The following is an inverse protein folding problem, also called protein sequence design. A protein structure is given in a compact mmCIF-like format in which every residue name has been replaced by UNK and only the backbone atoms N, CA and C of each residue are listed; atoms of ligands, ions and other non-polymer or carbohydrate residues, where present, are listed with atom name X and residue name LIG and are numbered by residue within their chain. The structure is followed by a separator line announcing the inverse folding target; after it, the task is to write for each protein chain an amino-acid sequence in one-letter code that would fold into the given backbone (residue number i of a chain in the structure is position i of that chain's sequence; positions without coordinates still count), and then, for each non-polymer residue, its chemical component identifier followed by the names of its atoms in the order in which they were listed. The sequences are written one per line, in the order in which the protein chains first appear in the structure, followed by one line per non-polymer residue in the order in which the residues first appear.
data_IF_913610233277
#
_entry.id   IF_913610233277
#
_cell.length_a   1.000
_cell.length_b   1.000
_cell.length_c   1.000
_cell.angle_alpha   90.00
_cell.angle_beta   90.00
_cell.angle_gamma   90.00
#
_symmetry.space_group_name_H-M   'P 1'
#
loop_
_entity.id
_entity.type
_entity.pdbx_description
1 polymer ?
#
# COMPACT_ATOMS: atom_id res chain seq x y z
N UNK A 1 -37.49 25.70 -23.33
CA UNK A 1 -36.92 24.43 -22.88
C UNK A 1 -35.82 23.69 -23.73
N UNK A 2 -34.74 23.95 -24.12
CA UNK A 2 -33.89 23.60 -25.40
C UNK A 2 -33.05 22.40 -25.93
N UNK A 3 -33.05 21.85 -26.83
CA UNK A 3 -32.25 21.10 -27.43
C UNK A 3 -30.71 20.74 -26.59
N UNK A 4 -30.20 21.55 -25.85
CA UNK A 4 -29.38 20.81 -24.95
C UNK A 4 -30.17 20.21 -23.48
N UNK A 5 -30.79 19.67 -23.53
CA UNK A 5 -31.39 18.71 -21.97
C UNK A 5 -31.04 17.42 -22.61
N UNK A 6 -31.20 16.63 -23.04
CA UNK A 6 -31.10 15.29 -23.93
C UNK A 6 -29.47 14.99 -23.78
N UNK A 7 -28.95 15.65 -25.06
CA UNK A 7 -27.25 15.21 -25.41
C UNK A 7 -26.82 15.68 -23.75
N UNK A 8 -26.44 16.59 -23.28
CA UNK A 8 -26.46 17.37 -21.66
C UNK A 8 -26.04 15.91 -20.60
N UNK A 9 -27.48 15.12 -20.33
CA UNK A 9 -27.92 14.24 -19.45
C UNK A 9 -27.09 12.67 -20.36
N UNK A 10 -27.18 12.63 -21.00
CA UNK A 10 -26.39 11.29 -21.78
C UNK A 10 -24.97 11.89 -21.72
N UNK A 11 -23.99 12.78 -21.62
CA UNK A 11 -23.14 13.28 -21.15
C UNK A 11 -22.53 12.46 -19.90
N UNK A 12 -23.40 13.67 -19.02
CA UNK A 12 -23.48 13.48 -17.47
C UNK A 12 -23.14 11.75 -16.86
N UNK A 13 -23.99 11.31 -17.64
CA UNK A 13 -24.32 10.10 -17.16
C UNK A 13 -23.12 8.89 -17.66
N UNK A 14 -22.75 9.37 -19.08
CA UNK A 14 -21.55 8.72 -19.34
C UNK A 14 -20.09 8.87 -18.64
N UNK A 15 -19.86 10.20 -18.23
CA UNK A 15 -19.10 10.56 -17.15
C UNK A 15 -19.22 9.75 -16.07
N UNK A 16 -19.85 9.56 -15.63
CA UNK A 16 -20.42 8.71 -14.05
C UNK A 16 -20.16 7.63 -14.29
N UNK A 17 -20.56 6.81 -15.39
CA UNK A 17 -20.07 5.47 -15.37
C UNK A 17 -18.70 5.19 -15.46
N UNK A 18 -18.30 6.05 -16.57
CA UNK A 18 -16.30 5.98 -16.63
C UNK A 18 -15.68 6.18 -15.43
N UNK A 19 -16.41 7.47 -14.65
CA UNK A 19 -15.87 7.57 -12.99
C UNK A 19 -15.52 6.58 -12.21
N UNK A 20 -17.13 5.68 -12.45
CA UNK A 20 -17.53 4.20 -11.74
C UNK A 20 -16.32 3.62 -11.69
N UNK A 21 -16.35 3.26 -13.47
CA UNK A 21 -15.34 2.38 -13.64
C UNK A 21 -13.69 2.38 -13.67
N UNK A 22 -13.65 3.53 -13.44
CA UNK A 22 -11.67 3.63 -13.52
C UNK A 22 -11.85 3.70 -11.72
N UNK A 23 -12.77 4.22 -11.20
CA UNK A 23 -12.45 3.77 -9.41
C UNK A 23 -12.51 3.00 -9.21
N UNK A 24 -13.56 1.54 -9.61
CA UNK A 24 -13.28 0.38 -9.46
C UNK A 24 -12.23 -0.32 -10.07
N UNK A 25 -11.51 0.19 -10.97
CA UNK A 25 -10.52 -1.07 -11.60
C UNK A 25 -9.28 -0.05 -10.86
N UNK A 26 -8.63 1.12 -10.56
CA UNK A 26 -7.67 1.63 -9.25
C UNK A 26 -8.35 0.99 -8.00
N UNK A 27 -9.14 0.53 -7.61
CA UNK A 27 -9.67 0.35 -6.24
C UNK A 27 -8.85 -1.43 -6.23
N UNK A 28 -9.51 -1.69 -7.39
CA UNK A 28 -8.89 -3.16 -7.43
C UNK A 28 -7.18 -3.12 -7.54
N UNK A 29 -6.82 -2.56 -8.69
CA UNK A 29 -5.33 -2.47 -8.54
C UNK A 29 -4.47 -1.86 -7.27
N UNK A 30 -4.91 -1.21 -6.72
CA UNK A 30 -4.41 -0.86 -4.88
C UNK A 30 -4.85 -2.38 -3.87
N UNK A 31 -5.76 -2.85 -4.12
CA UNK A 31 -5.65 -3.89 -3.70
C UNK A 31 -4.76 -5.09 -3.56
N UNK A 32 -4.42 -5.33 -4.72
CA UNK A 32 -4.01 -6.56 -5.20
C UNK A 32 -2.42 -6.08 -5.21
N UNK A 33 -1.85 -4.89 -5.16
CA UNK A 33 -0.33 -4.57 -4.89
C UNK A 33 -0.26 -4.97 -3.56
N UNK A 34 -1.87 -4.03 -2.74
CA UNK A 34 -1.19 -4.86 -1.27
C UNK A 34 -1.11 -5.84 -0.84
N UNK A 35 -2.01 -6.69 -1.60
CA UNK A 35 -1.87 -8.34 -1.06
C UNK A 35 -1.05 -8.84 -0.95
N UNK A 36 0.10 -8.18 -2.00
CA UNK A 36 1.20 -8.41 -2.76
C UNK A 36 2.02 -7.96 -2.49
N UNK A 37 2.25 -6.71 -1.32
CA UNK A 37 3.30 -6.43 -0.98
C UNK A 37 3.09 -6.94 0.51
N UNK A 38 1.94 -7.15 1.52
CA UNK A 38 2.04 -8.14 2.60
C UNK A 38 2.58 -9.28 2.64
N UNK A 39 2.05 -10.03 1.79
CA UNK A 39 2.33 -11.37 1.50
C UNK A 39 4.21 -11.35 0.94
N UNK A 40 4.55 -10.24 0.60
CA UNK A 40 6.54 -10.36 0.42
C UNK A 40 6.74 -9.93 2.20
N UNK A 41 6.12 -8.96 2.58
CA UNK A 41 6.47 -8.41 4.32
C UNK A 41 6.28 -9.70 4.95
N UNK A 42 5.26 -10.02 4.97
CA UNK A 42 4.97 -11.80 6.04
C UNK A 42 5.86 -12.38 6.04
N UNK A 43 6.51 -13.19 4.45
CA UNK A 43 7.63 -14.38 4.34
C UNK A 43 8.99 -13.52 4.45
N UNK A 44 9.07 -12.75 4.61
CA UNK A 44 10.32 -11.75 5.32
C UNK A 44 10.56 -11.17 6.40
N UNK A 45 9.08 -11.04 7.49
CA UNK A 45 8.91 -10.68 8.67
C UNK A 45 9.98 -10.97 9.97
N UNK A 46 10.17 -13.00 9.47
CA UNK A 46 10.60 -13.17 10.27
C UNK A 46 12.25 -13.52 10.32
N UNK A 47 12.49 -12.94 8.98
CA UNK A 47 14.55 -13.10 8.65
C UNK A 47 15.40 -12.23 9.85
N UNK A 48 14.67 -11.18 10.01
CA UNK A 48 15.21 -10.24 10.59
C UNK A 48 15.46 -10.36 12.37
N UNK A 49 14.41 -10.64 12.71
CA UNK A 49 14.94 -11.18 14.16
C UNK A 49 15.68 -12.54 14.11
N UNK A 50 15.39 -13.99 13.37
CA UNK A 50 16.20 -14.77 13.52
C UNK A 50 17.54 -14.29 13.18
N UNK A 51 17.83 -13.45 12.14
CA UNK A 51 19.42 -13.47 12.42
C UNK A 51 20.05 -12.30 12.96
N UNK A 52 19.17 -11.25 13.97
CA UNK A 52 19.47 -10.62 15.24
C UNK A 52 19.96 -11.13 16.11
N UNK A 53 19.02 -12.64 16.04
CA UNK A 53 19.58 -13.28 17.29
C UNK A 53 20.67 -14.26 17.06
N UNK A 54 21.08 -14.67 15.49
CA UNK A 54 22.39 -15.66 15.03
C UNK A 54 23.38 -14.54 15.10
N UNK A 55 23.25 -13.28 15.23
CA UNK A 55 24.00 -12.34 15.22
C UNK A 55 24.42 -12.30 16.70
N UNK A 56 23.81 -11.92 17.34
CA UNK A 56 24.02 -12.03 18.81
C UNK A 56 24.61 -13.37 19.79
N UNK A 57 24.61 -14.60 19.21
CA UNK A 57 25.15 -15.99 18.89
C UNK A 57 26.50 -15.96 18.66
N UNK A 58 27.00 -15.33 17.68
CA UNK A 58 28.43 -15.10 16.81
C UNK A 58 29.43 -13.89 17.36
N UNK A 59 28.65 -13.05 18.36
CA UNK A 59 29.27 -11.68 18.62
C UNK A 59 30.54 -12.06 19.82
N UNK A 60 30.48 -12.53 20.18
CA UNK A 60 31.48 -13.91 21.20
C UNK A 60 32.67 -14.40 20.40
N UNK A 61 32.51 -14.70 19.43
CA UNK A 61 33.26 -16.26 18.62
C UNK A 61 33.91 -14.67 17.98
N UNK A 62 34.09 -13.72 17.19
CA UNK A 62 34.44 -12.68 16.53
C UNK A 62 35.33 -11.85 17.31
N UNK A 63 36.32 -11.42 16.35
CA UNK A 63 36.90 -10.49 16.49
C UNK A 63 36.33 -9.23 16.70
N UNK A 64 36.62 -8.27 17.48
CA UNK A 64 35.98 -6.66 17.90
C UNK A 64 35.67 -6.08 16.81
N UNK A 65 36.29 -5.79 15.64
CA UNK A 65 36.14 -5.59 14.52
C UNK A 65 35.46 -5.91 13.42
N UNK A 66 35.18 -7.17 13.54
CA UNK A 66 33.80 -7.86 12.51
C UNK A 66 32.92 -8.03 13.59
N UNK A 67 32.97 -8.01 15.25
CA UNK A 67 31.51 -8.11 15.96
C UNK A 67 30.83 -6.74 15.44
N UNK A 68 32.06 -5.50 15.38
CA UNK A 68 31.21 -3.99 15.28
C UNK A 68 30.19 -4.03 14.15
N UNK A 69 31.08 -4.44 13.02
CA UNK A 69 30.51 -4.65 11.59
C UNK A 69 29.39 -5.32 11.10
N UNK A 70 29.38 -6.48 11.91
CA UNK A 70 28.00 -7.12 11.67
C UNK A 70 26.96 -6.83 12.29
N UNK A 71 27.29 -5.97 13.43
CA UNK A 71 25.94 -5.18 14.29
C UNK A 71 25.59 -4.19 13.82
N UNK A 72 26.24 -3.04 12.68
CA UNK A 72 25.60 -2.19 12.23
C UNK A 72 24.97 -2.58 11.04
N UNK A 73 25.78 -3.74 10.26
CA UNK A 73 24.73 -4.56 9.43
C UNK A 73 23.08 -5.02 9.62
N UNK A 74 23.39 -5.58 11.17
CA UNK A 74 21.86 -6.12 11.27
C UNK A 74 20.86 -4.57 11.75
N UNK A 75 22.00 -3.54 12.08
CA UNK A 75 20.92 -2.57 12.57
C UNK A 75 20.19 -2.05 11.13
N UNK A 76 21.56 -1.99 10.11
CA UNK A 76 20.45 -1.61 8.88
C UNK A 76 19.54 -2.57 8.03
N UNK A 77 19.78 -3.72 8.49
CA UNK A 77 18.62 -4.69 8.20
C UNK A 77 17.45 -3.97 8.99
N UNK A 78 17.83 -4.00 10.33
CA UNK A 78 16.44 -3.94 11.19
C UNK A 78 15.59 -2.74 10.60
N UNK A 79 16.18 -1.45 9.74
CA UNK A 79 15.67 -0.26 9.37
C UNK A 79 15.39 -0.69 8.06
N UNK A 80 15.29 -1.89 7.03
CA UNK A 80 14.60 -1.89 6.11
C UNK A 80 13.39 -2.82 6.39
N UNK A 81 13.65 -3.34 6.91
CA UNK A 81 12.43 -4.14 7.56
C UNK A 81 10.92 -3.12 7.93
N UNK A 82 11.72 -2.41 8.39
CA UNK A 82 10.72 -0.84 9.03
C UNK A 82 10.46 -0.82 8.50
N UNK A 83 11.27 -0.15 7.62
CA UNK A 83 10.89 0.17 5.58
C UNK A 83 9.51 0.00 5.28
N UNK A 84 9.96 -1.73 4.87
CA UNK A 84 8.93 -2.50 4.23
C UNK A 84 7.25 -2.50 4.68
N UNK A 85 7.35 -2.60 6.63
CA UNK A 85 6.21 -2.22 7.42
C UNK A 85 5.59 -1.01 7.06
N UNK A 86 6.31 -0.29 6.89
CA UNK A 86 5.85 1.27 6.52
C UNK A 86 5.04 1.68 4.98
N UNK A 87 5.87 0.97 3.79
CA UNK A 87 5.60 0.75 3.07
C UNK A 87 4.04 -0.08 2.92
N UNK A 88 3.81 -1.13 3.37
CA UNK A 88 2.54 -1.88 3.43
C UNK A 88 1.61 -0.94 4.35
N UNK A 89 1.94 -0.33 5.49
CA UNK A 89 1.09 0.39 5.73
C UNK A 89 0.29 1.73 4.78
N UNK A 90 1.32 2.41 4.41
CA UNK A 90 0.87 3.65 3.68
C UNK A 90 0.30 2.57 2.07
N UNK A 91 0.40 1.57 1.49
CA UNK A 91 -0.66 0.86 1.08
C UNK A 91 -1.87 0.64 1.51
N UNK A 92 -2.08 0.25 2.73
CA UNK A 92 -3.04 -0.26 3.29
C UNK A 92 -4.23 1.59 3.16
N UNK A 93 -3.09 2.50 3.82
CA UNK A 93 -3.86 3.94 4.24
C UNK A 93 -4.23 4.18 2.88
N UNK A 94 -3.51 4.76 1.57
CA UNK A 94 -3.89 4.31 0.11
C UNK A 94 -5.53 3.21 -0.16
N UNK A 95 -5.56 2.42 -0.40
CA UNK A 95 -6.64 1.61 -0.26
C UNK A 95 -7.91 2.25 0.58
N UNK A 96 -7.47 2.74 2.05
CA UNK A 96 -8.67 3.02 2.49
C UNK A 96 -9.08 4.53 2.26
N UNK A 97 -8.07 5.21 1.54
CA UNK A 97 -8.50 6.45 1.23
C UNK A 97 -9.17 6.47 0.13
N UNK A 98 -8.92 5.41 -0.82
CA UNK A 98 -9.44 5.65 -2.28
C UNK A 98 -10.60 4.80 -2.00
N UNK A 99 -11.05 3.91 -1.24
CA UNK A 99 -12.34 3.00 -1.16
C UNK A 99 -13.12 4.19 -0.09
N UNK A 100 -12.77 5.44 0.42
CA UNK A 100 -13.26 6.26 1.32
C UNK A 100 -14.05 7.34 0.03
N UNK A 101 -13.05 8.09 -0.46
CA UNK A 101 -13.40 8.65 -1.86
C UNK A 101 -14.42 8.31 -3.05
N UNK A 102 -14.57 6.72 -3.47
CA UNK A 102 -15.16 6.50 -4.19
C UNK A 102 -16.80 6.23 -3.86
N UNK A 103 -16.88 6.39 -2.46
CA UNK A 103 -17.94 6.62 -1.98
C UNK A 103 -18.39 7.79 -1.44
N UNK A 104 -17.77 8.71 -1.40
CA UNK A 104 -18.22 9.90 -1.05
C UNK A 104 -18.54 10.48 -2.73
N UNK A 105 -18.36 10.24 -3.79
CA UNK A 105 -17.98 10.37 -5.16
C UNK A 105 -19.39 9.77 -6.03
N UNK A 106 -19.60 8.88 -4.73
CA UNK A 106 -20.96 7.80 -5.25
C UNK A 106 -22.33 8.41 -4.76
N UNK A 107 -21.95 9.09 -3.46
CA UNK A 107 -23.21 9.84 -3.04
C UNK A 107 -23.46 11.15 -3.50
N UNK A 108 -22.09 11.95 -4.15
CA UNK A 108 -21.91 13.10 -4.71
C UNK A 108 -23.02 12.84 -6.43
N UNK A 109 -23.04 12.03 -6.62
CA UNK A 109 -23.46 11.11 -7.94
C UNK A 109 -24.67 11.21 -8.23
N UNK A 110 -25.05 10.78 -6.97
CA UNK A 110 -26.72 10.04 -6.35
C UNK A 110 -27.64 11.93 -6.33
N UNK A 111 -27.16 12.93 -5.75
CA UNK A 111 -27.73 14.11 -5.44
C UNK A 111 -27.81 14.85 -6.26
N UNK A 112 -26.96 14.46 -7.75
CA UNK A 112 -27.50 15.21 -8.66
C UNK A 112 -28.70 14.26 -9.88
N UNK A 113 -29.00 13.36 -9.25
CA UNK A 113 -30.47 12.74 -9.93
C UNK A 113 -31.84 14.00 -9.27
#
# INVERSE_FOLDING_TARGET
MGLFGSKTKQLIEKFRKNSVEYSNDLSKEIEDQLDDLKSDYEETSLIIPEFQEFVANIKGKLAKSEADKLEEFSSRLAKLGRSAKKGVMAMWELSYSQRKMTAENLLEYEELE
#
